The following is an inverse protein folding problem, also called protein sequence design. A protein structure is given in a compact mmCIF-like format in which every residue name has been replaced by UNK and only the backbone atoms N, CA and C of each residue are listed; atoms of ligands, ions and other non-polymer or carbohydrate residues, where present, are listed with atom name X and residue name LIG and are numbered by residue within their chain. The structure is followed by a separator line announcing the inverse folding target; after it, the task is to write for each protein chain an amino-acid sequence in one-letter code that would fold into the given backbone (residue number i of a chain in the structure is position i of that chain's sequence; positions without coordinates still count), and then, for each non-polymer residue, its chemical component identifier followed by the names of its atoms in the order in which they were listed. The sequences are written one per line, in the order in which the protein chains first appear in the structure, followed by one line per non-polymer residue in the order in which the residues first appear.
data_IF_819653334435
#
_entry.id   IF_819653334435
#
_cell.length_a   1.000
_cell.length_b   1.000
_cell.length_c   1.000
_cell.angle_alpha   90.00
_cell.angle_beta   90.00
_cell.angle_gamma   90.00
#
_symmetry.space_group_name_H-M   'P 1'
#
loop_
_entity.id
_entity.type
_entity.pdbx_description
1 polymer ?
#
# COMPACT_ATOMS: atom_id res chain seq x y z
N UNK A 1 -31.94 -29.97 -31.42
CA UNK A 1 -31.98 -29.08 -30.27
C UNK A 1 -31.11 -28.11 -31.16
N UNK A 2 -32.75 -26.96 -30.99
CA UNK A 2 -31.99 -25.43 -32.21
C UNK A 2 -30.33 -24.62 -31.67
N UNK A 3 -29.45 -24.90 -32.07
CA UNK A 3 -28.37 -24.30 -32.46
C UNK A 3 -28.58 -22.60 -32.89
N UNK A 4 -29.67 -22.49 -33.01
CA UNK A 4 -30.03 -20.89 -33.05
C UNK A 4 -30.58 -20.69 -31.78
N UNK A 5 -30.95 -21.27 -30.69
CA UNK A 5 -31.50 -21.30 -29.51
C UNK A 5 -30.14 -20.71 -28.75
N UNK A 6 -29.24 -21.66 -28.82
CA UNK A 6 -28.21 -21.76 -28.17
C UNK A 6 -27.00 -20.21 -28.55
N UNK A 7 -27.26 -20.07 -29.87
CA UNK A 7 -26.77 -18.89 -30.83
C UNK A 7 -27.50 -17.57 -29.72
N UNK A 8 -28.60 -17.12 -29.32
CA UNK A 8 -29.52 -16.25 -29.00
C UNK A 8 -29.08 -16.20 -27.61
N UNK A 9 -28.61 -16.75 -26.52
CA UNK A 9 -28.68 -17.00 -25.42
C UNK A 9 -27.11 -16.49 -24.98
N UNK A 10 -25.84 -17.06 -25.89
CA UNK A 10 -24.75 -16.80 -25.93
C UNK A 10 -25.00 -15.12 -26.17
N UNK A 11 -25.92 -14.94 -27.42
CA UNK A 11 -25.39 -12.92 -27.49
C UNK A 11 -26.52 -12.52 -26.80
N UNK A 12 -27.13 -12.77 -25.84
CA UNK A 12 -28.00 -12.13 -24.93
C UNK A 12 -26.90 -12.07 -23.39
N UNK A 13 -26.40 -13.10 -23.27
CA UNK A 13 -25.25 -12.97 -22.34
C UNK A 13 -23.94 -12.35 -22.28
N UNK A 14 -23.79 -12.00 -23.46
CA UNK A 14 -22.64 -10.91 -23.73
C UNK A 14 -22.90 -9.33 -24.27
N UNK A 15 -24.38 -9.38 -24.76
CA UNK A 15 -25.00 -7.97 -24.55
C UNK A 15 -24.98 -7.19 -22.98
N UNK A 16 -25.52 -8.03 -22.00
CA UNK A 16 -26.15 -7.65 -21.14
C UNK A 16 -24.68 -7.67 -20.12
N UNK A 17 -23.31 -8.73 -20.16
CA UNK A 17 -22.86 -8.07 -19.60
C UNK A 17 -21.97 -7.13 -19.98
N UNK A 18 -21.91 -6.39 -21.03
CA UNK A 18 -21.85 -5.39 -21.89
C UNK A 18 -22.62 -4.02 -21.69
N UNK A 19 -23.98 -4.16 -20.93
CA UNK A 19 -24.56 -3.09 -20.46
C UNK A 19 -24.37 -2.69 -19.40
N UNK A 20 -23.13 -2.72 -18.75
CA UNK A 20 -22.35 -2.50 -17.50
C UNK A 20 -21.03 -2.33 -17.68
N UNK A 21 -20.32 -1.56 -18.46
CA UNK A 21 -19.29 -0.91 -18.62
C UNK A 21 -19.44 0.35 -17.65
N UNK A 22 -19.57 0.50 -16.49
CA UNK A 22 -19.01 1.54 -15.66
C UNK A 22 -17.84 1.91 -16.41
N UNK A 23 -17.25 2.55 -17.20
CA UNK A 23 -16.34 3.38 -17.43
C UNK A 23 -16.15 4.33 -15.99
N UNK A 24 -14.95 3.67 -15.09
CA UNK A 24 -14.67 3.74 -13.86
C UNK A 24 -14.60 5.39 -13.60
N UNK A 25 -15.57 6.04 -13.36
CA UNK A 25 -15.96 7.25 -13.34
C UNK A 25 -15.21 7.70 -11.79
N UNK A 26 -14.09 8.19 -11.95
CA UNK A 26 -13.32 8.89 -10.51
C UNK A 26 -14.28 8.95 -9.29
N UNK A 27 -14.20 8.11 -8.18
CA UNK A 27 -14.95 8.53 -7.32
C UNK A 27 -15.24 9.85 -6.87
N UNK A 28 -16.08 10.79 -6.65
CA UNK A 28 -16.55 11.93 -6.28
C UNK A 28 -15.49 12.06 -5.34
N UNK A 29 -14.82 13.20 -5.04
CA UNK A 29 -13.76 13.35 -4.02
C UNK A 29 -12.31 12.15 -4.63
N UNK A 30 -12.10 11.52 -5.07
CA UNK A 30 -10.58 10.79 -5.37
C UNK A 30 -9.71 11.62 -5.37
N UNK A 31 -9.57 12.97 -6.29
CA UNK A 31 -8.40 13.87 -5.99
C UNK A 31 -7.61 14.37 -4.73
N UNK A 32 -9.15 14.73 -4.02
CA UNK A 32 -8.71 15.02 -2.73
C UNK A 32 -8.15 13.77 -1.91
N UNK A 33 -8.58 12.35 -1.91
CA UNK A 33 -8.07 11.24 -1.38
C UNK A 33 -6.77 10.89 -1.63
N UNK A 34 -6.58 11.03 -3.26
CA UNK A 34 -5.33 10.85 -3.85
C UNK A 34 -4.07 11.52 -2.91
N UNK A 35 -4.33 12.67 -3.20
CA UNK A 35 -3.24 14.33 -2.57
C UNK A 35 -2.96 13.75 -0.78
N UNK A 36 -4.01 13.17 -0.25
CA UNK A 36 -4.16 13.26 1.43
C UNK A 36 -3.45 11.74 1.83
N UNK A 37 -3.56 10.59 0.58
CA UNK A 37 -2.47 9.48 1.11
C UNK A 37 -1.09 9.64 0.35
N UNK A 38 -1.29 10.41 -0.36
CA UNK A 38 0.41 10.77 -1.08
C UNK A 38 1.35 11.44 0.11
N UNK A 39 0.45 12.36 0.59
CA UNK A 39 0.87 12.81 2.03
C UNK A 39 1.49 12.10 3.22
N UNK A 40 0.73 10.91 3.36
CA UNK A 40 0.96 10.24 4.32
C UNK A 40 2.32 9.34 3.51
N UNK A 41 2.00 8.94 2.84
CA UNK A 41 3.51 8.17 2.42
C UNK A 41 4.53 8.75 2.66
N UNK A 42 4.31 10.24 2.21
CA UNK A 42 5.70 11.10 2.67
C UNK A 42 6.06 11.22 4.31
N UNK A 43 5.02 11.36 4.71
CA UNK A 43 5.08 11.18 6.27
C UNK A 43 5.71 9.89 6.99
N UNK A 44 5.02 8.97 6.45
CA UNK A 44 5.65 7.41 6.65
C UNK A 44 7.04 7.16 6.26
N UNK A 45 7.32 7.47 5.18
CA UNK A 45 9.07 7.88 4.86
C UNK A 45 10.10 8.30 5.35
N UNK A 46 9.53 9.37 6.36
CA UNK A 46 10.32 10.67 7.08
C UNK A 46 10.10 10.23 8.07
N UNK A 47 9.17 9.68 8.78
CA UNK A 47 9.32 9.48 9.94
C UNK A 47 10.15 7.89 9.89
N UNK A 48 10.16 7.11 9.44
CA UNK A 48 11.28 6.00 9.24
C UNK A 48 12.40 6.12 9.12
N UNK A 49 12.83 7.56 8.24
CA UNK A 49 14.10 7.61 8.51
C UNK A 49 15.08 8.25 9.53
N UNK A 50 13.66 8.81 10.02
CA UNK A 50 13.77 9.92 11.02
C UNK A 50 14.66 8.55 12.74
N UNK A 51 13.30 7.80 12.78
CA UNK A 51 13.14 6.64 13.54
C UNK A 51 14.51 5.79 13.37
N UNK A 52 14.84 5.02 12.40
CA UNK A 52 16.70 4.68 12.48
C UNK A 52 17.21 5.78 12.61
N UNK A 53 17.95 6.51 12.27
CA UNK A 53 18.77 7.55 12.27
C UNK A 53 18.89 7.71 13.73
N UNK A 54 17.92 8.28 13.94
CA UNK A 54 17.92 8.38 15.88
C UNK A 54 18.06 6.97 16.60
N UNK A 55 17.68 6.14 16.48
CA UNK A 55 17.82 4.74 16.87
C UNK A 55 19.35 4.46 16.84
N UNK A 56 19.75 4.84 15.69
CA UNK A 56 21.00 4.28 15.04
C UNK A 56 22.27 4.86 15.73
N UNK A 57 21.85 6.31 15.81
CA UNK A 57 22.80 7.39 16.63
C UNK A 57 22.84 7.04 18.17
N UNK A 58 21.69 6.70 18.52
CA UNK A 58 21.36 6.66 20.51
C UNK A 58 22.58 5.23 20.21
N UNK A 59 22.51 4.08 19.38
CA UNK A 59 23.02 2.80 19.51
C UNK A 59 24.71 2.89 19.16
N UNK A 60 25.33 3.85 18.61
CA UNK A 60 26.49 3.91 18.39
C UNK A 60 27.16 4.90 20.04
N UNK A 61 26.08 5.79 20.55
CA UNK A 61 26.88 6.69 21.22
C UNK A 61 26.63 5.56 22.97
N UNK A 62 25.63 4.86 23.02
CA UNK A 62 25.61 4.21 24.05
C UNK A 62 26.62 3.21 23.93
N UNK A 63 27.11 2.46 22.80
CA UNK A 63 28.50 1.69 22.97
C UNK A 63 29.78 2.14 23.31
N UNK A 64 29.56 3.30 23.03
CA UNK A 64 30.72 4.21 23.17
C UNK A 64 30.76 5.13 24.79
N UNK A 65 29.76 5.46 25.48
CA UNK A 65 29.69 5.66 26.72
C UNK A 65 29.26 4.67 27.74
N UNK A 66 29.11 3.29 27.35
CA UNK A 66 29.15 2.26 28.66
C UNK A 66 27.83 2.49 28.66
N UNK A 67 26.76 2.80 28.40
CA UNK A 67 25.39 3.35 28.84
C UNK A 67 24.52 1.99 29.17
N UNK A 68 23.39 1.79 29.56
CA UNK A 68 22.25 1.19 29.76
C UNK A 68 21.91 0.48 28.22
N UNK A 69 21.71 -0.63 26.97
CA UNK A 69 21.19 -1.12 26.13
C UNK A 69 19.90 -0.95 26.01
N UNK A 70 19.07 0.11 25.94
CA UNK A 70 17.99 0.77 25.43
C UNK A 70 17.89 0.77 24.17
N UNK A 71 18.93 1.08 23.24
CA UNK A 71 19.07 1.21 21.63
C UNK A 71 19.00 0.54 20.96
N UNK A 72 18.98 -1.33 21.38
CA UNK A 72 18.36 -1.89 20.14
C UNK A 72 17.31 -2.17 20.34
N UNK A 73 16.47 -2.21 21.24
CA UNK A 73 14.93 -2.72 20.97
C UNK A 73 14.06 -1.25 20.01
N UNK A 74 15.01 -0.51 19.87
CA UNK A 74 15.02 1.32 19.17
C UNK A 74 14.75 0.54 18.33
N UNK A 75 15.98 0.18 17.81
CA UNK A 75 16.50 -0.16 16.33
C UNK A 75 15.78 -1.28 15.56
N UNK A 76 15.49 -2.37 16.56
CA UNK A 76 15.03 -3.05 16.39
C UNK A 76 13.14 -2.84 16.01
N UNK A 77 12.20 -2.11 16.57
CA UNK A 77 10.82 -1.63 16.19
C UNK A 77 11.52 -0.41 14.99
N UNK A 78 11.99 -0.06 14.51
CA UNK A 78 12.31 0.90 13.86
C UNK A 78 12.35 -0.41 11.82
N UNK A 79 13.16 -1.12 12.23
CA UNK A 79 12.78 -2.39 11.41
C UNK A 79 11.89 -2.74 10.93
N UNK A 80 11.06 -2.93 11.78
CA UNK A 80 9.50 -4.11 12.08
C UNK A 80 8.82 -2.57 11.14
N UNK A 81 8.77 -1.53 12.01
CA UNK A 81 7.94 -0.49 11.21
C UNK A 81 8.22 -0.51 9.40
N UNK A 82 9.43 -0.13 8.98
CA UNK A 82 10.09 -0.12 7.51
C UNK A 82 9.17 -0.78 6.90
N UNK A 83 9.25 -2.72 7.53
CA UNK A 83 8.63 -3.62 6.61
C UNK A 83 7.30 -3.67 6.88
N UNK A 84 6.30 -2.99 7.88
CA UNK A 84 5.32 -3.01 7.28
C UNK A 84 5.13 -1.82 6.28
N UNK A 85 5.84 -0.46 6.38
CA UNK A 85 5.42 0.24 5.18
C UNK A 85 5.66 -0.35 4.45
N UNK A 86 7.21 -0.88 3.83
CA UNK A 86 7.11 -1.50 2.34
C UNK A 86 6.33 -2.31 2.02
N UNK A 87 5.39 -3.02 2.80
CA UNK A 87 4.38 -3.92 2.43
C UNK A 87 3.40 -3.67 2.08
N UNK A 88 2.93 -2.57 2.45
CA UNK A 88 1.75 -1.84 2.49
C UNK A 88 1.87 -1.46 0.68
N UNK A 89 2.89 -1.25 0.30
CA UNK A 89 3.19 -0.78 -1.33
C UNK A 89 2.58 -2.04 -2.11
N UNK A 90 3.67 -2.76 -1.99
CA UNK A 90 3.36 -4.21 -2.50
C UNK A 90 2.14 -5.06 -2.65
N UNK A 91 1.22 -4.91 -1.78
CA UNK A 91 -0.18 -5.25 -1.19
C UNK A 91 -0.80 -4.16 -2.09
N UNK A 92 -0.81 -2.79 -2.04
CA UNK A 92 -1.42 -2.13 -2.96
C UNK A 92 -1.41 -2.59 -4.26
N UNK A 93 -0.01 -2.86 -4.78
CA UNK A 93 0.08 -2.91 -6.16
C UNK A 93 -0.51 -4.38 -6.67
N UNK A 94 -0.29 -5.50 -5.75
CA UNK A 94 -1.29 -6.86 -6.18
C UNK A 94 -2.80 -6.55 -6.35
N UNK A 95 -3.42 -5.36 -5.31
CA UNK A 95 -4.63 -5.44 -5.28
C UNK A 95 -5.26 -4.84 -6.58
N UNK A 96 -4.53 -3.41 -7.18
CA UNK A 96 -4.81 -3.08 -8.00
C UNK A 96 -5.18 -3.64 -9.20
N UNK A 97 -4.36 -4.51 -9.58
CA UNK A 97 -4.07 -5.49 -10.62
C UNK A 97 -2.84 -4.45 -12.03
N UNK A 98 -1.82 -5.15 -12.50
CA UNK A 98 -0.78 -5.12 -13.32
C UNK A 98 -1.38 -4.28 -14.25
#
# INVERSE_FOLDING_TARGET
MSTILAAVHETYGVVLAQVGNPTPETPPAADKLMKLVRYFTWFVLLSGILGITYAGGRFAWEKWTGGGLESPKMVAGAMIGGIVATSAGTIMNAVIGS
#
